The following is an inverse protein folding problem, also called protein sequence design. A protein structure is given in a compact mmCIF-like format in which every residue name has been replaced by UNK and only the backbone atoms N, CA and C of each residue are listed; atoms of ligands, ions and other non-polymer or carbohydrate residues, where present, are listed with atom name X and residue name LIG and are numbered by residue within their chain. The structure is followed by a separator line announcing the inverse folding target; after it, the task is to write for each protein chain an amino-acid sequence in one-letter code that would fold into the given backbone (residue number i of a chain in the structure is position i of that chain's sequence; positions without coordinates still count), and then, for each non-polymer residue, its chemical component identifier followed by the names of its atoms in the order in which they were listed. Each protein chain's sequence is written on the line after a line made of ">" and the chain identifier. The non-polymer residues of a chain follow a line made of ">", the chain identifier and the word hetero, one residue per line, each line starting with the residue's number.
data_IF_117485107170
#
_entry.id   IF_117485107170
#
_cell.length_a   1.000
_cell.length_b   1.000
_cell.length_c   1.000
_cell.angle_alpha   90.00
_cell.angle_beta   90.00
_cell.angle_gamma   90.00
#
_symmetry.space_group_name_H-M   'P 1'
#
loop_
_entity.id
_entity.type
_entity.pdbx_description
1 polymer ?
2 polymer ?
3 water ?
#
# COMPACT_ATOMS: atom_id res chain seq x y z
N UNK A 7 -17.79 14.76 1.57
CA UNK A 7 -17.05 15.05 0.32
C UNK A 7 -17.92 15.81 -0.67
N UNK A 8 -17.28 16.60 -1.52
CA UNK A 8 -17.98 17.21 -2.64
C UNK A 8 -18.29 16.11 -3.65
N UNK A 9 -19.35 16.31 -4.43
CA UNK A 9 -19.73 15.33 -5.44
C UNK A 9 -18.54 15.01 -6.34
N UNK A 10 -17.76 16.04 -6.65
CA UNK A 10 -16.60 15.89 -7.51
C UNK A 10 -15.51 15.03 -6.87
N UNK A 11 -15.34 15.15 -5.55
CA UNK A 11 -14.36 14.35 -4.84
C UNK A 11 -14.81 12.88 -4.80
N UNK A 12 -16.11 12.69 -4.60
CA UNK A 12 -16.68 11.35 -4.61
C UNK A 12 -16.47 10.72 -5.98
N UNK A 13 -16.68 11.49 -7.03
CA UNK A 13 -16.50 10.97 -8.38
C UNK A 13 -15.06 10.57 -8.65
N UNK A 14 -14.11 11.40 -8.19
CA UNK A 14 -12.69 11.11 -8.37
C UNK A 14 -12.26 9.84 -7.63
N UNK A 15 -12.74 9.66 -6.41
CA UNK A 15 -12.43 8.48 -5.61
C UNK A 15 -12.95 7.19 -6.25
N UNK A 16 -14.19 7.23 -6.75
CA UNK A 16 -14.74 6.07 -7.45
C UNK A 16 -13.94 5.79 -8.73
N UNK A 17 -13.53 6.84 -9.43
CA UNK A 17 -12.77 6.68 -10.66
C UNK A 17 -11.42 6.04 -10.35
N UNK A 18 -10.83 6.42 -9.22
CA UNK A 18 -9.56 5.85 -8.82
C UNK A 18 -9.71 4.36 -8.45
N UNK A 19 -10.77 4.04 -7.70
CA UNK A 19 -11.04 2.65 -7.31
C UNK A 19 -11.20 1.77 -8.54
N UNK A 20 -11.82 2.34 -9.57
CA UNK A 20 -12.19 1.60 -10.77
C UNK A 20 -11.06 1.53 -11.79
N UNK A 21 -10.03 2.34 -11.60
CA UNK A 21 -8.97 2.43 -12.59
C UNK A 21 -9.41 3.16 -13.84
N UNK A 22 -10.32 4.12 -13.66
CA UNK A 22 -10.82 4.92 -14.78
C UNK A 22 -9.94 6.14 -15.03
N UNK A 23 -8.84 5.94 -15.75
CA UNK A 23 -7.87 7.03 -15.98
C UNK A 23 -8.47 8.25 -16.65
N UNK A 24 -9.35 8.04 -17.63
CA UNK A 24 -9.92 9.17 -18.35
C UNK A 24 -10.72 10.06 -17.40
N UNK A 25 -11.48 9.44 -16.50
CA UNK A 25 -12.24 10.21 -15.53
C UNK A 25 -11.31 10.86 -14.51
N UNK A 26 -10.27 10.15 -14.10
CA UNK A 26 -9.30 10.72 -13.17
C UNK A 26 -8.69 11.99 -13.78
N UNK A 27 -8.30 11.90 -15.06
CA UNK A 27 -7.75 13.05 -15.77
C UNK A 27 -8.70 14.24 -15.70
N UNK A 28 -10.00 13.98 -15.87
CA UNK A 28 -10.99 15.05 -15.88
C UNK A 28 -11.11 15.77 -14.53
N UNK A 29 -11.03 15.01 -13.44
CA UNK A 29 -11.32 15.56 -12.12
C UNK A 29 -10.10 15.97 -11.33
N UNK A 30 -8.95 15.42 -11.69
CA UNK A 30 -7.75 15.59 -10.87
C UNK A 30 -7.21 17.00 -10.91
N UNK A 31 -7.23 17.67 -9.76
CA UNK A 31 -6.67 19.00 -9.64
C UNK A 31 -5.78 19.06 -8.42
N UNK A 32 -5.11 20.20 -8.25
CA UNK A 32 -4.36 20.50 -7.05
C UNK A 32 -5.22 20.26 -5.81
N UNK A 33 -6.47 20.67 -5.89
CA UNK A 33 -7.39 20.60 -4.74
C UNK A 33 -7.91 19.19 -4.44
N UNK A 34 -8.01 18.34 -5.46
CA UNK A 34 -8.71 17.06 -5.33
C UNK A 34 -7.79 15.83 -5.31
N UNK A 35 -6.58 15.99 -5.84
CA UNK A 35 -5.68 14.86 -6.03
C UNK A 35 -5.44 14.10 -4.73
N UNK A 36 -5.41 14.82 -3.62
CA UNK A 36 -5.24 14.22 -2.30
C UNK A 36 -6.46 14.35 -1.38
N UNK A 37 -7.64 14.41 -1.96
CA UNK A 37 -8.86 14.47 -1.17
C UNK A 37 -9.00 13.19 -0.34
N UNK A 38 -9.76 13.24 0.74
CA UNK A 38 -9.97 12.06 1.59
C UNK A 38 -11.40 11.53 1.49
N UNK A 39 -11.52 10.21 1.44
CA UNK A 39 -12.83 9.55 1.49
C UNK A 39 -13.40 9.56 2.91
N UNK A 40 -14.27 10.51 3.20
CA UNK A 40 -14.83 10.68 4.54
C UNK A 40 -15.72 9.50 4.95
N UNK A 41 -16.36 8.88 3.97
CA UNK A 41 -17.32 7.82 4.26
C UNK A 41 -16.65 6.48 4.54
N UNK A 42 -15.39 6.37 4.12
CA UNK A 42 -14.60 5.19 4.41
C UNK A 42 -13.59 5.43 5.51
N UNK A 43 -12.32 5.24 5.19
CA UNK A 43 -11.23 5.37 6.15
C UNK A 43 -10.31 6.55 5.86
N UNK A 44 -10.86 7.60 5.23
CA UNK A 44 -10.04 8.77 4.88
C UNK A 44 -8.97 8.39 3.84
N UNK A 45 -9.23 7.33 3.08
CA UNK A 45 -8.36 6.92 1.99
C UNK A 45 -8.29 8.02 0.93
N UNK A 46 -7.12 8.19 0.33
CA UNK A 46 -6.94 9.12 -0.78
C UNK A 46 -7.18 8.35 -2.08
N UNK A 47 -7.31 9.08 -3.20
CA UNK A 47 -7.43 8.33 -4.46
C UNK A 47 -6.27 7.36 -4.64
N UNK A 48 -5.06 7.76 -4.25
CA UNK A 48 -3.90 6.88 -4.38
C UNK A 48 -3.99 5.63 -3.50
N UNK A 49 -4.58 5.74 -2.30
CA UNK A 49 -4.82 4.54 -1.49
C UNK A 49 -5.69 3.52 -2.24
N UNK A 50 -6.75 4.01 -2.87
CA UNK A 50 -7.68 3.14 -3.59
C UNK A 50 -7.01 2.55 -4.83
N UNK A 51 -6.39 3.40 -5.64
CA UNK A 51 -5.72 2.94 -6.85
C UNK A 51 -4.67 1.89 -6.49
N UNK A 52 -3.97 2.09 -5.37
CA UNK A 52 -2.94 1.13 -4.96
C UNK A 52 -3.50 -0.23 -4.51
N UNK A 53 -4.53 -0.20 -3.67
CA UNK A 53 -5.10 -1.44 -3.17
C UNK A 53 -5.79 -2.28 -4.24
N UNK A 54 -6.40 -1.62 -5.23
CA UNK A 54 -7.12 -2.32 -6.31
C UNK A 54 -6.30 -2.48 -7.60
N UNK A 55 -4.98 -2.35 -7.50
CA UNK A 55 -4.07 -2.61 -8.61
C UNK A 55 -4.41 -1.81 -9.85
N UNK A 56 -4.71 -0.52 -9.66
CA UNK A 56 -5.06 0.33 -10.78
C UNK A 56 -3.78 1.03 -11.25
N UNK A 57 -2.94 0.28 -11.97
CA UNK A 57 -1.59 0.75 -12.27
C UNK A 57 -1.55 2.04 -13.08
N UNK A 58 -2.35 2.13 -14.13
CA UNK A 58 -2.34 3.34 -14.93
C UNK A 58 -2.76 4.58 -14.13
N UNK A 59 -3.69 4.40 -13.18
CA UNK A 59 -4.15 5.50 -12.33
C UNK A 59 -3.10 5.87 -11.30
N UNK A 60 -2.42 4.87 -10.74
CA UNK A 60 -1.28 5.15 -9.86
C UNK A 60 -0.22 5.99 -10.60
N UNK A 61 0.14 5.58 -11.81
CA UNK A 61 1.10 6.35 -12.61
C UNK A 61 0.64 7.80 -12.74
N UNK A 62 -0.58 7.99 -13.24
CA UNK A 62 -1.12 9.34 -13.41
C UNK A 62 -1.11 10.15 -12.12
N UNK A 63 -1.69 9.59 -11.06
CA UNK A 63 -1.74 10.28 -9.77
C UNK A 63 -0.35 10.72 -9.32
N UNK A 64 0.61 9.81 -9.38
CA UNK A 64 1.96 10.08 -8.92
C UNK A 64 2.61 11.21 -9.73
N UNK A 65 2.26 11.30 -11.00
CA UNK A 65 2.81 12.35 -11.85
C UNK A 65 2.08 13.67 -11.68
N UNK A 66 0.97 13.64 -10.95
CA UNK A 66 0.16 14.85 -10.79
C UNK A 66 -0.12 15.23 -9.34
N UNK A 67 0.87 14.98 -8.49
CA UNK A 67 0.87 15.56 -7.15
C UNK A 67 0.35 14.68 -6.03
N UNK A 68 0.06 13.40 -6.31
CA UNK A 68 -0.46 12.51 -5.28
C UNK A 68 0.58 12.29 -4.17
N UNK A 69 0.10 12.21 -2.94
CA UNK A 69 0.97 12.09 -1.75
C UNK A 69 1.18 10.64 -1.35
N UNK A 70 2.36 10.08 -1.65
CA UNK A 70 2.65 8.71 -1.25
C UNK A 70 2.75 8.51 0.25
N UNK A 71 2.77 9.61 1.00
CA UNK A 71 2.97 9.52 2.45
C UNK A 71 1.67 9.70 3.22
N UNK A 72 0.57 9.87 2.50
CA UNK A 72 -0.73 10.09 3.14
C UNK A 72 -1.13 8.90 3.96
N UNK A 73 -1.56 9.14 5.20
CA UNK A 73 -2.00 8.07 6.07
C UNK A 73 -3.51 8.04 6.17
N UNK A 74 -4.10 6.85 6.08
CA UNK A 74 -5.54 6.73 6.29
C UNK A 74 -5.85 6.67 7.79
N UNK A 75 -7.11 6.44 8.15
CA UNK A 75 -7.52 6.45 9.56
C UNK A 75 -6.79 5.42 10.42
N UNK A 76 -6.36 4.31 9.81
CA UNK A 76 -5.60 3.29 10.54
C UNK A 76 -4.10 3.53 10.53
N UNK A 77 -3.67 4.63 9.91
CA UNK A 77 -2.24 4.93 9.77
C UNK A 77 -1.57 4.26 8.57
N UNK A 78 -2.36 3.66 7.71
CA UNK A 78 -1.81 2.99 6.54
C UNK A 78 -1.51 3.98 5.42
N UNK A 79 -0.37 3.76 4.76
CA UNK A 79 0.02 4.51 3.56
C UNK A 79 -0.33 3.67 2.32
N UNK A 80 -0.40 4.31 1.15
CA UNK A 80 -0.78 3.48 -0.01
C UNK A 80 0.11 2.25 -0.21
N UNK A 81 1.38 2.31 0.19
CA UNK A 81 2.23 1.12 0.06
C UNK A 81 1.70 -0.07 0.87
N UNK A 82 1.09 0.19 2.03
CA UNK A 82 0.50 -0.92 2.80
C UNK A 82 -0.52 -1.66 1.95
N UNK A 83 -1.38 -0.90 1.29
CA UNK A 83 -2.44 -1.46 0.47
C UNK A 83 -1.91 -2.29 -0.70
N UNK A 84 -0.93 -1.76 -1.42
CA UNK A 84 -0.35 -2.48 -2.54
C UNK A 84 0.28 -3.78 -2.06
N UNK A 85 0.96 -3.70 -0.92
CA UNK A 85 1.69 -4.86 -0.40
C UNK A 85 0.76 -5.96 0.10
N UNK A 86 -0.37 -5.57 0.68
CA UNK A 86 -1.32 -6.52 1.22
C UNK A 86 -1.87 -7.47 0.15
N UNK A 87 -2.07 -6.95 -1.05
CA UNK A 87 -2.72 -7.72 -2.11
C UNK A 87 -1.77 -8.13 -3.22
N UNK A 88 -0.47 -7.90 -3.00
CA UNK A 88 0.58 -8.41 -3.86
C UNK A 88 0.79 -7.65 -5.14
N UNK A 89 0.43 -6.37 -5.14
CA UNK A 89 0.50 -5.57 -6.36
C UNK A 89 1.90 -5.06 -6.62
N UNK A 90 2.70 -5.89 -7.29
CA UNK A 90 4.12 -5.59 -7.41
C UNK A 90 4.43 -4.28 -8.15
N UNK A 91 3.87 -4.12 -9.34
CA UNK A 91 4.15 -2.92 -10.11
C UNK A 91 3.74 -1.65 -9.36
N UNK A 92 2.61 -1.69 -8.68
CA UNK A 92 2.18 -0.54 -7.90
C UNK A 92 3.19 -0.25 -6.80
N UNK A 93 3.62 -1.30 -6.09
CA UNK A 93 4.58 -1.14 -5.00
C UNK A 93 5.86 -0.53 -5.54
N UNK A 94 6.31 -1.05 -6.67
CA UNK A 94 7.53 -0.59 -7.31
C UNK A 94 7.42 0.90 -7.63
N UNK A 95 6.30 1.30 -8.22
CA UNK A 95 6.04 2.70 -8.56
C UNK A 95 6.04 3.62 -7.35
N UNK A 96 5.39 3.19 -6.28
CA UNK A 96 5.32 4.00 -5.05
C UNK A 96 6.71 4.20 -4.46
N UNK A 97 7.49 3.12 -4.44
CA UNK A 97 8.86 3.20 -3.94
C UNK A 97 9.71 4.12 -4.82
N UNK A 98 9.48 4.08 -6.14
CA UNK A 98 10.21 4.98 -7.03
C UNK A 98 9.91 6.44 -6.75
N UNK A 99 8.67 6.72 -6.31
CA UNK A 99 8.27 8.09 -5.99
C UNK A 99 8.51 8.47 -4.53
N UNK A 100 9.32 7.66 -3.84
CA UNK A 100 9.81 8.03 -2.54
C UNK A 100 9.07 7.48 -1.34
N UNK A 101 8.17 6.51 -1.55
CA UNK A 101 7.54 5.80 -0.44
C UNK A 101 8.61 5.28 0.51
N UNK A 102 8.35 5.40 1.81
CA UNK A 102 9.28 4.96 2.85
C UNK A 102 8.88 3.55 3.27
N UNK A 103 9.77 2.57 3.09
CA UNK A 103 9.34 1.18 3.21
C UNK A 103 9.16 0.71 4.64
N UNK A 104 9.76 1.43 5.61
CA UNK A 104 9.61 1.02 7.01
C UNK A 104 8.56 1.81 7.79
N UNK A 105 7.76 2.64 7.12
CA UNK A 105 6.80 3.44 7.87
C UNK A 105 5.77 2.49 8.47
N UNK A 106 5.29 2.81 9.67
CA UNK A 106 4.41 1.90 10.38
C UNK A 106 3.04 2.52 10.63
N UNK A 107 2.00 1.68 10.68
CA UNK A 107 0.65 2.18 10.94
C UNK A 107 0.39 2.26 12.45
N UNK A 108 -0.88 2.43 12.86
CA UNK A 108 -1.18 2.60 14.28
C UNK A 108 -0.94 1.35 15.11
N UNK A 109 -0.82 0.21 14.45
CA UNK A 109 -0.57 -1.07 15.13
C UNK A 109 0.91 -1.44 14.95
N UNK A 110 1.66 -0.46 14.45
CA UNK A 110 3.09 -0.60 14.18
C UNK A 110 3.43 -1.67 13.14
N UNK A 111 2.48 -1.99 12.26
CA UNK A 111 2.75 -2.83 11.09
C UNK A 111 3.41 -1.98 10.00
N UNK A 112 4.54 -2.45 9.47
CA UNK A 112 5.10 -1.83 8.27
C UNK A 112 4.57 -2.54 7.03
N UNK A 113 4.87 -2.00 5.84
CA UNK A 113 4.46 -2.74 4.65
C UNK A 113 5.09 -4.14 4.57
N UNK A 114 6.25 -4.34 5.19
CA UNK A 114 6.86 -5.66 5.24
C UNK A 114 6.12 -6.63 6.19
N UNK A 115 5.61 -6.15 7.33
CA UNK A 115 4.73 -6.99 8.15
C UNK A 115 3.57 -7.47 7.29
N UNK A 116 3.02 -6.56 6.52
CA UNK A 116 1.85 -6.85 5.69
C UNK A 116 2.16 -7.87 4.61
N UNK A 117 3.22 -7.66 3.85
CA UNK A 117 3.58 -8.58 2.76
C UNK A 117 3.92 -9.97 3.31
N UNK A 118 4.61 -10.00 4.45
CA UNK A 118 4.93 -11.26 5.11
C UNK A 118 3.67 -12.02 5.55
N UNK A 119 2.79 -11.34 6.27
CA UNK A 119 1.55 -11.95 6.77
C UNK A 119 0.66 -12.42 5.63
N UNK A 120 0.73 -11.71 4.51
CA UNK A 120 -0.13 -12.02 3.36
C UNK A 120 0.53 -13.03 2.41
N UNK A 121 1.78 -13.39 2.69
CA UNK A 121 2.48 -14.40 1.90
C UNK A 121 2.88 -13.94 0.50
N UNK A 122 3.31 -12.69 0.39
CA UNK A 122 3.64 -12.11 -0.91
C UNK A 122 5.16 -12.09 -1.15
N UNK A 123 5.69 -13.16 -1.73
CA UNK A 123 7.13 -13.32 -1.87
C UNK A 123 7.85 -12.19 -2.63
N UNK A 124 7.33 -11.83 -3.80
CA UNK A 124 8.03 -10.83 -4.60
C UNK A 124 7.96 -9.44 -3.94
N UNK A 125 6.85 -9.17 -3.28
CA UNK A 125 6.71 -7.91 -2.55
C UNK A 125 7.72 -7.83 -1.42
N UNK A 126 7.82 -8.91 -0.63
CA UNK A 126 8.85 -8.99 0.42
C UNK A 126 10.24 -8.74 -0.17
N UNK A 127 10.54 -9.41 -1.26
CA UNK A 127 11.83 -9.23 -1.91
C UNK A 127 12.07 -7.78 -2.32
N UNK A 128 11.08 -7.15 -2.95
CA UNK A 128 11.19 -5.74 -3.34
C UNK A 128 11.44 -4.84 -2.12
N UNK A 129 10.63 -4.99 -1.08
CA UNK A 129 10.82 -4.19 0.13
C UNK A 129 12.21 -4.36 0.75
N UNK A 130 12.67 -5.61 0.86
CA UNK A 130 13.99 -5.87 1.45
C UNK A 130 15.11 -5.24 0.61
N UNK A 131 14.94 -5.29 -0.71
CA UNK A 131 15.94 -4.71 -1.60
C UNK A 131 16.05 -3.21 -1.38
N UNK A 132 14.97 -2.60 -0.90
CA UNK A 132 14.94 -1.17 -0.63
C UNK A 132 15.15 -0.81 0.85
N UNK A 133 15.71 -1.76 1.59
CA UNK A 133 16.10 -1.50 2.96
C UNK A 133 15.04 -1.74 4.02
N UNK A 134 13.99 -2.49 3.69
CA UNK A 134 12.97 -2.79 4.70
C UNK A 134 13.57 -3.66 5.81
N UNK A 135 13.13 -3.45 7.05
CA UNK A 135 13.72 -4.11 8.21
C UNK A 135 12.83 -5.27 8.67
N UNK A 136 13.33 -6.52 8.55
CA UNK A 136 12.54 -7.70 8.90
C UNK A 136 12.57 -7.98 10.41
N UNK A 137 13.14 -7.07 11.19
CA UNK A 137 13.29 -7.28 12.64
C UNK A 137 12.43 -6.32 13.46
N UNK A 138 11.69 -5.45 12.78
CA UNK A 138 10.84 -4.47 13.48
C UNK A 138 9.63 -5.11 14.15
N UNK A 139 9.43 -4.86 15.43
CA UNK A 139 8.30 -5.44 16.15
C UNK A 139 7.05 -4.55 16.06
N UNK A 140 5.91 -5.16 15.72
CA UNK A 140 4.65 -4.42 15.80
C UNK A 140 4.11 -4.34 17.23
N UNK A 141 2.89 -3.82 17.38
CA UNK A 141 2.28 -3.66 18.69
C UNK A 141 2.16 -4.97 19.46
N UNK A 142 2.10 -6.09 18.73
CA UNK A 142 1.97 -7.41 19.34
C UNK A 142 3.34 -8.02 19.71
N UNK A 143 4.41 -7.30 19.43
CA UNK A 143 5.75 -7.81 19.66
C UNK A 143 6.26 -8.70 18.54
N UNK A 144 5.55 -8.72 17.41
CA UNK A 144 5.94 -9.58 16.29
C UNK A 144 6.69 -8.85 15.18
N UNK A 145 7.74 -9.49 14.69
CA UNK A 145 8.45 -8.96 13.52
C UNK A 145 7.77 -9.49 12.25
N UNK A 146 8.19 -8.98 11.09
CA UNK A 146 7.60 -9.57 9.87
C UNK A 146 7.92 -11.06 9.77
N UNK A 147 9.11 -11.46 10.19
CA UNK A 147 9.47 -12.87 10.11
C UNK A 147 8.54 -13.71 11.00
N UNK A 148 8.22 -13.18 12.17
CA UNK A 148 7.27 -13.84 13.07
C UNK A 148 5.91 -14.09 12.41
N UNK A 149 5.52 -13.19 11.51
CA UNK A 149 4.19 -13.24 10.89
C UNK A 149 4.12 -14.13 9.65
N UNK A 150 5.27 -14.65 9.24
CA UNK A 150 5.30 -15.55 8.08
C UNK A 150 4.73 -16.90 8.50
N UNK A 151 3.84 -17.44 7.68
CA UNK A 151 3.22 -18.74 7.94
C UNK A 151 4.19 -19.93 7.80
N UNK A 152 3.88 -21.01 8.51
CA UNK A 152 4.77 -22.17 8.62
C UNK A 152 5.30 -22.72 7.30
N UNK A 153 4.44 -22.80 6.30
CA UNK A 153 4.81 -23.42 5.03
C UNK A 153 5.46 -22.47 4.04
N UNK A 154 5.50 -21.19 4.36
CA UNK A 154 6.14 -20.24 3.47
C UNK A 154 7.62 -20.16 3.76
N UNK A 155 8.32 -21.25 3.50
CA UNK A 155 9.73 -21.34 3.84
C UNK A 155 10.58 -20.46 2.93
N UNK A 156 10.06 -20.11 1.74
CA UNK A 156 10.78 -19.21 0.85
C UNK A 156 10.80 -17.79 1.39
N UNK A 157 9.65 -17.34 1.88
CA UNK A 157 9.57 -16.01 2.48
C UNK A 157 10.38 -15.97 3.78
N UNK A 158 10.31 -17.05 4.57
CA UNK A 158 11.17 -17.15 5.75
C UNK A 158 12.64 -16.98 5.37
N UNK A 159 13.09 -17.74 4.38
CA UNK A 159 14.48 -17.67 3.92
C UNK A 159 14.84 -16.23 3.61
N UNK A 160 13.93 -15.56 2.90
CA UNK A 160 14.12 -14.19 2.45
C UNK A 160 14.31 -13.25 3.64
N UNK A 161 13.37 -13.29 4.58
CA UNK A 161 13.40 -12.37 5.72
C UNK A 161 14.51 -12.71 6.72
N UNK A 162 14.88 -13.99 6.79
CA UNK A 162 15.92 -14.43 7.72
C UNK A 162 17.28 -13.96 7.22
N UNK A 163 17.43 -13.84 5.90
CA UNK A 163 18.67 -13.40 5.30
C UNK A 163 19.92 -14.15 5.70
N UNK A 164 19.91 -15.49 5.56
CA UNK A 164 21.13 -16.26 5.77
C UNK A 164 22.26 -15.64 4.94
N UNK A 165 23.49 -15.72 5.45
CA UNK A 165 24.64 -15.12 4.76
C UNK A 165 24.72 -15.62 3.32
N UNK A 166 25.00 -14.72 2.39
CA UNK A 166 25.09 -15.06 0.98
C UNK A 166 25.89 -14.05 0.18
N UNK B 4 -8.97 -2.49 20.05
CA UNK B 4 -9.44 -2.25 18.68
C UNK B 4 -8.61 -3.05 17.66
N UNK B 5 -9.31 -3.85 16.87
CA UNK B 5 -8.64 -4.77 15.97
C UNK B 5 -8.22 -4.03 14.71
N UNK B 6 -7.13 -4.49 14.10
CA UNK B 6 -6.65 -3.90 12.86
C UNK B 6 -7.43 -4.50 11.72
N UNK B 7 -8.10 -3.65 10.92
CA UNK B 7 -8.89 -4.20 9.81
C UNK B 7 -8.01 -4.55 8.60
N UNK B 8 -8.50 -5.45 7.73
CA UNK B 8 -7.73 -5.70 6.51
C UNK B 8 -7.59 -4.39 5.72
N UNK B 9 -6.41 -4.16 5.11
CA UNK B 9 -6.25 -2.96 4.29
C UNK B 9 -7.25 -2.93 3.16
N UNK B 10 -7.58 -1.74 2.69
CA UNK B 10 -8.45 -1.58 1.56
C UNK B 10 -7.76 -2.07 0.29
N UNK B 11 -8.46 -2.88 -0.49
CA UNK B 11 -7.93 -3.42 -1.72
C UNK B 11 -8.46 -4.82 -1.99
N UNK B 12 -7.97 -5.43 -3.06
CA UNK B 12 -8.35 -6.80 -3.39
C UNK B 12 -7.32 -7.40 -4.32
N UNK B 13 -7.37 -8.71 -4.49
CA UNK B 13 -6.46 -9.40 -5.39
C UNK B 13 -6.93 -9.29 -6.84
N UNK B 14 -7.03 -8.05 -7.31
CA UNK B 14 -7.37 -7.72 -8.69
C UNK B 14 -6.22 -8.09 -9.63
N UNK B 15 -6.50 -8.93 -10.63
CA UNK B 15 -5.43 -9.29 -11.58
C UNK B 15 -4.93 -8.08 -12.34
N UNK B 16 -3.64 -8.06 -12.69
CA UNK B 16 -3.10 -6.98 -13.53
C UNK B 16 -3.97 -6.95 -14.78
#
# INVERSE_FOLDING_TARGET
>A
GAMGSGNSEADRQLLEAAKAGDVETVKKLCTVQSVNCRDIEGRQSTPLHFAAGYNRVSVVEYLLQHGADVHAKDKGGLVPLHNACSYGHYEVAELLVKHGAVVNVADLWKFTPLHEAAAKGKYEICKLLLQHGADPTKKNRDGNTPLDLVKDGDTDIQDLLRGDAAL
>B
SRRVARPPPIGAEVPX
#
